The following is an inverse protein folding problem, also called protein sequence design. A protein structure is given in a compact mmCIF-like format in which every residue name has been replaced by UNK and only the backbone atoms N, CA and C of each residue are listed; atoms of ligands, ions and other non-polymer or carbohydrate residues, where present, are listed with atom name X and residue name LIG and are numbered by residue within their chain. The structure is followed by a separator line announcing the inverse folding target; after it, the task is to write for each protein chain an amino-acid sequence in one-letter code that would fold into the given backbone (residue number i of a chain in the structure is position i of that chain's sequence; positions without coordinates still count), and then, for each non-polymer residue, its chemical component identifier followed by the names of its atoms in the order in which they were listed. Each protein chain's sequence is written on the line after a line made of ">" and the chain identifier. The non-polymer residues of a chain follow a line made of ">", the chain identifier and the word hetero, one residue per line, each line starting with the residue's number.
data_IF_434183162890
#
_entry.id   IF_434183162890
#
_cell.length_a   1.000
_cell.length_b   1.000
_cell.length_c   1.000
_cell.angle_alpha   90.00
_cell.angle_beta   90.00
_cell.angle_gamma   90.00
#
_symmetry.space_group_name_H-M   'P 1'
#
loop_
_entity.id
_entity.type
_entity.pdbx_description
1 polymer ?
#
# COMPACT_ATOMS: atom_id res chain seq x y z
N UNK A 1 -8.18 -40.30 20.64
CA UNK A 1 -7.45 -39.34 20.72
C UNK A 1 -7.46 -39.00 19.14
N UNK A 2 -7.27 -38.25 18.47
CA UNK A 2 -6.31 -37.49 17.80
C UNK A 2 -5.77 -36.31 17.59
N UNK A 3 -4.98 -35.94 17.39
CA UNK A 3 -4.17 -34.57 17.09
C UNK A 3 -4.26 -33.48 17.64
N UNK A 4 -3.84 -33.00 18.66
CA UNK A 4 -3.30 -31.90 18.85
C UNK A 4 -2.16 -31.50 18.05
N UNK A 5 -2.08 -30.80 16.84
CA UNK A 5 -1.26 -30.34 16.07
C UNK A 5 -1.17 -29.58 15.42
N UNK A 6 -2.23 -28.52 15.34
CA UNK A 6 -2.37 -27.30 14.05
C UNK A 6 -1.78 -25.85 14.63
N UNK A 7 -1.07 -25.67 15.59
CA UNK A 7 -0.83 -24.20 15.96
C UNK A 7 0.74 -23.84 16.06
N UNK A 8 1.55 -24.01 14.81
CA UNK A 8 2.72 -23.24 15.10
C UNK A 8 3.07 -22.06 14.16
N UNK A 9 3.03 -22.02 13.05
CA UNK A 9 3.50 -21.34 12.16
C UNK A 9 3.44 -19.87 11.58
N UNK A 10 2.07 -19.76 12.34
CA UNK A 10 1.64 -17.78 12.41
C UNK A 10 2.42 -17.06 13.83
N UNK A 11 1.49 -18.05 15.27
CA UNK A 11 2.74 -17.51 16.40
C UNK A 11 3.77 -17.75 15.88
N UNK A 12 4.44 -18.35 15.53
CA UNK A 12 5.77 -18.29 15.12
C UNK A 12 6.53 -17.32 14.56
N UNK A 13 6.11 -17.08 13.48
CA UNK A 13 6.15 -15.59 12.23
C UNK A 13 5.72 -14.25 13.02
N UNK A 14 4.76 -14.09 14.24
CA UNK A 14 4.66 -12.97 14.77
C UNK A 14 5.52 -12.89 16.00
N UNK A 15 5.77 -14.15 16.80
CA UNK A 15 6.63 -14.12 17.75
C UNK A 15 8.19 -13.72 17.12
N UNK A 16 8.55 -14.37 15.87
CA UNK A 16 10.16 -14.00 15.38
C UNK A 16 9.94 -12.07 14.54
N UNK A 17 9.04 -12.36 14.35
CA UNK A 17 8.66 -10.50 14.12
C UNK A 17 8.90 -9.33 15.16
N UNK A 18 8.25 -9.85 16.12
CA UNK A 18 8.60 -8.97 17.57
C UNK A 18 9.88 -9.63 18.25
N UNK A 19 10.38 -10.63 17.88
CA UNK A 19 11.99 -10.94 18.75
C UNK A 19 12.79 -10.20 17.51
N UNK A 20 12.38 -10.28 16.21
CA UNK A 20 13.34 -9.53 15.74
C UNK A 20 13.22 -7.67 15.86
N UNK A 21 12.59 -7.55 15.87
CA UNK A 21 12.20 -6.19 16.59
C UNK A 21 12.61 -5.32 17.86
N UNK A 22 12.86 -6.76 18.94
CA UNK A 22 13.53 -6.75 19.67
C UNK A 22 15.08 -6.99 19.85
N UNK A 23 15.65 -7.47 18.99
CA UNK A 23 17.13 -7.71 18.63
C UNK A 23 17.80 -7.00 17.84
N UNK A 24 17.42 -6.95 16.22
CA UNK A 24 18.37 -6.33 15.55
C UNK A 24 18.15 -4.92 15.67
N UNK A 25 19.61 -4.41 16.85
CA UNK A 25 19.94 -3.25 16.70
C UNK A 25 19.93 -2.06 15.28
N UNK A 26 20.86 -2.95 14.35
CA UNK A 26 20.73 -1.57 13.21
C UNK A 26 19.42 -1.50 12.87
N UNK A 27 18.33 -2.45 12.89
CA UNK A 27 16.91 -2.40 12.53
C UNK A 27 16.14 -1.15 13.10
N UNK A 28 16.28 -1.51 14.36
CA UNK A 28 15.70 -0.17 15.59
C UNK A 28 16.60 0.84 15.40
N UNK A 29 17.38 1.51 15.57
CA UNK A 29 18.34 2.58 14.85
C UNK A 29 17.32 3.08 13.35
N UNK A 30 17.39 2.17 12.71
CA UNK A 30 16.90 2.85 11.08
C UNK A 30 15.57 3.33 11.33
N UNK A 31 14.65 2.26 12.02
CA UNK A 31 13.09 2.41 12.26
C UNK A 31 13.04 3.60 13.49
N UNK A 32 13.91 3.73 14.41
CA UNK A 32 13.66 5.16 15.08
C UNK A 32 13.98 6.28 14.25
N UNK A 33 14.99 6.31 13.58
CA UNK A 33 15.27 7.56 12.38
C UNK A 33 14.27 7.47 11.64
N UNK A 34 13.69 6.68 10.95
CA UNK A 34 12.08 6.64 10.47
C UNK A 34 11.19 7.48 10.93
N UNK A 35 10.80 7.12 12.33
CA UNK A 35 9.46 7.27 12.87
C UNK A 35 10.28 9.11 13.26
N UNK A 36 11.29 9.53 13.74
CA UNK A 36 11.92 10.67 13.73
C UNK A 36 11.51 11.42 12.36
N UNK A 37 11.80 10.98 11.26
CA UNK A 37 11.30 11.97 10.09
C UNK A 37 10.01 11.96 10.05
N UNK A 38 9.29 10.71 9.63
CA UNK A 38 7.81 10.63 10.06
C UNK A 38 7.18 12.15 10.66
N UNK A 39 7.70 12.20 11.92
CA UNK A 39 7.07 12.88 12.91
C UNK A 39 7.34 14.24 12.33
N UNK A 40 8.60 14.41 12.39
CA UNK A 40 9.04 15.73 11.86
C UNK A 40 8.32 16.25 10.24
N UNK A 41 8.01 15.32 9.70
CA UNK A 41 7.21 16.01 8.33
C UNK A 41 5.60 16.04 9.04
N UNK A 42 5.17 15.44 9.69
CA UNK A 42 3.68 15.26 10.29
C UNK A 42 3.28 16.94 10.96
N UNK A 43 4.66 17.48 11.82
CA UNK A 43 4.86 18.68 12.54
C UNK A 43 4.52 19.74 11.56
N UNK A 44 5.70 19.42 10.80
CA UNK A 44 5.95 20.41 9.41
C UNK A 44 4.33 20.69 8.82
N UNK A 45 3.92 19.69 8.24
CA UNK A 45 2.36 19.91 7.26
C UNK A 45 0.91 19.44 7.79
N UNK A 46 0.97 19.58 9.26
CA UNK A 46 -0.03 19.27 10.38
C UNK A 46 -1.40 19.84 9.95
N UNK A 47 -1.29 21.41 9.24
CA UNK A 47 -2.68 21.98 9.11
C UNK A 47 -2.83 21.67 7.85
N UNK A 48 -1.68 21.75 6.64
CA UNK A 48 -2.26 21.03 5.42
C UNK A 48 -2.73 19.44 5.17
N UNK A 49 -2.50 18.93 6.00
CA UNK A 49 -2.77 17.26 6.08
C UNK A 49 -4.01 17.38 6.12
N UNK A 50 -4.23 18.20 7.66
CA UNK A 50 -5.73 18.04 7.85
C UNK A 50 -6.63 18.73 7.24
N UNK A 51 -6.45 20.03 6.05
CA UNK A 51 -6.82 20.52 5.45
C UNK A 51 -7.46 19.51 3.84
N UNK A 52 -6.39 19.01 3.94
CA UNK A 52 -6.56 18.41 2.56
C UNK A 52 -7.10 17.11 2.81
N UNK A 53 -7.43 16.40 4.12
CA UNK A 53 -8.07 15.02 4.65
C UNK A 53 -9.61 15.95 4.84
N UNK A 54 -10.02 17.45 5.43
CA UNK A 54 -11.26 17.27 5.43
C UNK A 54 -11.66 17.91 4.15
N UNK A 55 -10.30 18.11 3.08
CA UNK A 55 -11.61 18.27 1.16
C UNK A 55 -11.49 17.45 1.14
N UNK A 56 -11.32 15.78 1.29
CA UNK A 56 -12.03 14.37 0.72
C UNK A 56 -13.21 14.67 1.34
N UNK A 57 -13.84 15.16 -0.16
CA UNK A 57 -15.31 14.86 -0.09
C UNK A 57 -16.28 13.67 0.29
N UNK A 58 -16.98 13.94 1.48
CA UNK A 58 -18.07 12.71 2.11
C UNK A 58 -18.94 12.30 1.05
N UNK A 59 -19.12 13.36 -0.20
CA UNK A 59 -20.19 12.90 -0.98
C UNK A 59 -19.90 12.62 -2.89
N UNK A 60 -18.50 12.18 -2.58
CA UNK A 60 -18.37 11.43 -4.12
C UNK A 60 -18.18 9.91 -4.30
N UNK A 61 -19.12 9.41 -4.70
CA UNK A 61 -19.07 8.33 -5.25
C UNK A 61 -17.88 7.96 -6.01
N UNK A 62 -17.53 6.65 -6.09
CA UNK A 62 -16.00 6.62 -6.85
C UNK A 62 -16.89 6.56 -8.33
N UNK A 63 -16.12 7.11 -9.00
CA UNK A 63 -16.19 7.20 -11.03
C UNK A 63 -17.69 7.76 -10.59
N UNK A 64 -18.25 8.57 -10.24
CA UNK A 64 -19.62 8.98 -10.53
C UNK A 64 -19.81 9.76 -11.97
N UNK A 65 -18.88 10.87 -12.09
CA UNK A 65 -18.57 11.70 -13.48
C UNK A 65 -19.00 10.46 -14.63
N UNK A 66 -18.08 9.64 -14.86
CA UNK A 66 -17.53 8.63 -15.94
C UNK A 66 -18.84 8.08 -15.37
N UNK A 67 -19.50 7.33 -14.71
CA UNK A 67 -20.83 6.30 -14.80
C UNK A 67 -22.08 7.40 -15.00
N UNK A 68 -22.13 8.99 -15.28
CA UNK A 68 -22.97 9.54 -15.59
C UNK A 68 -22.86 9.81 -16.71
N UNK A 69 -21.85 9.76 -17.34
CA UNK A 69 -21.35 10.40 -19.06
C UNK A 69 -21.51 8.86 -19.96
N UNK A 70 -21.37 7.53 -18.90
CA UNK A 70 -21.51 6.07 -19.33
C UNK A 70 -23.23 5.98 -20.05
N UNK A 71 -24.10 6.65 -19.25
CA UNK A 71 -25.49 6.69 -18.71
C UNK A 71 -25.87 7.79 -19.86
N UNK A 72 -25.51 8.53 -20.02
CA UNK A 72 -25.79 9.92 -21.18
C UNK A 72 -25.87 8.89 -22.63
N UNK A 73 -27.23 9.76 -23.39
CA UNK A 73 -27.31 9.12 -24.91
C UNK A 73 -26.70 9.88 -25.76
N UNK A 74 -26.19 10.98 -25.21
CA UNK A 74 -25.17 11.75 -25.83
C UNK A 74 -23.71 11.32 -26.15
N UNK A 75 -23.49 9.76 -26.56
CA UNK A 75 -22.43 8.97 -26.75
C UNK A 75 -21.90 9.49 -28.10
N UNK A 76 -21.85 10.87 -28.21
CA UNK A 76 -21.31 11.13 -29.53
C UNK A 76 -19.43 11.03 -30.10
N UNK A 77 -19.01 10.65 -28.83
CA UNK A 77 -17.37 10.10 -28.94
C UNK A 77 -17.09 8.85 -27.86
N UNK A 78 -16.69 7.98 -27.95
CA UNK A 78 -15.82 6.89 -27.11
C UNK A 78 -14.47 7.50 -26.49
N UNK A 79 -14.97 8.83 -26.12
CA UNK A 79 -14.04 9.55 -25.27
C UNK A 79 -13.41 9.15 -23.82
N UNK A 80 -14.53 8.61 -23.17
CA UNK A 80 -13.94 8.03 -21.74
C UNK A 80 -14.19 6.49 -21.90
N UNK A 81 -13.56 5.75 -21.14
CA UNK A 81 -13.61 4.30 -21.11
C UNK A 81 -14.92 4.10 -20.39
N UNK A 82 -15.02 2.42 -21.20
CA UNK A 82 -16.75 1.79 -20.94
C UNK A 82 -16.80 0.96 -19.68
N UNK A 83 -16.06 0.90 -18.68
CA UNK A 83 -16.39 0.23 -17.93
C UNK A 83 -15.54 1.15 -16.51
N UNK A 84 -16.08 0.53 -15.31
CA UNK A 84 -15.60 1.21 -14.40
C UNK A 84 -14.60 0.77 -13.07
N UNK A 85 -14.05 -0.70 -13.57
CA UNK A 85 -13.27 -0.98 -13.07
C UNK A 85 -12.06 -0.31 -13.20
N UNK A 86 -10.96 -0.18 -11.65
CA UNK A 86 -9.98 0.39 -11.67
C UNK A 86 -9.14 0.18 -12.62
N UNK A 87 -8.94 -0.68 -13.53
CA UNK A 87 -7.55 -1.37 -14.39
C UNK A 87 -8.38 -1.02 -15.79
N UNK A 88 -9.58 -0.29 -16.05
CA UNK A 88 -10.06 0.29 -17.12
C UNK A 88 -9.27 1.04 -17.88
N UNK A 89 -8.72 2.29 -17.36
CA UNK A 89 -8.03 3.20 -18.38
C UNK A 89 -6.98 2.80 -18.66
N UNK A 90 -6.30 1.45 -18.00
CA UNK A 90 -4.82 0.64 -18.39
C UNK A 90 -5.64 0.01 -19.65
N UNK A 91 -6.86 -0.71 -19.31
CA UNK A 91 -7.19 -1.70 -20.43
C UNK A 91 -7.61 -1.06 -21.55
N UNK A 92 -8.47 -0.21 -21.79
CA UNK A 92 -8.56 0.41 -22.92
C UNK A 92 -7.90 1.36 -23.66
N UNK A 93 -6.73 1.92 -22.54
CA UNK A 93 -6.29 2.85 -23.14
C UNK A 93 -6.84 4.04 -23.23
N UNK A 94 -7.58 4.13 -22.39
CA UNK A 94 -9.00 5.58 -22.59
C UNK A 94 -8.87 6.48 -21.57
N UNK A 95 -9.23 7.37 -21.12
CA UNK A 95 -9.18 8.54 -19.81
C UNK A 95 -10.68 8.25 -19.33
N UNK A 96 -10.48 8.44 -17.73
CA UNK A 96 -11.89 8.42 -17.37
C UNK A 96 -12.43 9.89 -17.32
N UNK A 97 -13.38 10.20 -16.81
CA UNK A 97 -13.78 12.60 -16.62
C UNK A 97 -12.94 12.76 -15.95
N UNK A 98 -12.69 14.04 -16.42
CA UNK A 98 -11.43 14.91 -15.88
C UNK A 98 -11.62 15.39 -14.39
N UNK A 99 -13.32 15.41 -13.75
CA UNK A 99 -13.18 15.71 -12.40
C UNK A 99 -13.03 14.30 -11.33
N UNK A 100 -13.20 12.86 -12.20
CA UNK A 100 -12.95 11.99 -11.23
C UNK A 100 -11.48 11.85 -11.34
N UNK A 101 -10.94 11.96 -12.52
CA UNK A 101 -9.54 11.90 -12.71
C UNK A 101 -8.94 12.95 -11.42
N UNK A 102 -9.33 14.41 -11.19
CA UNK A 102 -8.65 15.13 -10.62
C UNK A 102 -8.99 14.22 -9.06
N UNK A 103 -10.45 13.74 -8.54
CA UNK A 103 -10.38 13.51 -7.57
C UNK A 103 -9.51 12.32 -7.29
N UNK A 104 -9.37 11.57 -8.04
CA UNK A 104 -8.37 10.08 -7.96
C UNK A 104 -7.20 10.89 -7.54
N UNK A 105 -6.72 11.68 -8.34
CA UNK A 105 -5.20 12.37 -8.25
C UNK A 105 -4.70 12.75 -6.98
N UNK A 106 -6.24 13.84 -6.47
CA UNK A 106 -6.06 14.49 -4.68
C UNK A 106 -6.10 13.41 -3.93
N UNK A 107 -6.79 12.54 -4.01
CA UNK A 107 -7.06 11.56 -3.12
C UNK A 107 -5.37 10.66 -2.94
N UNK A 108 -5.12 10.45 -3.92
CA UNK A 108 -3.54 9.80 -3.62
C UNK A 108 -2.32 10.66 -3.29
N UNK A 109 -2.36 12.01 -3.75
CA UNK A 109 -1.91 12.79 -2.98
C UNK A 109 -2.27 12.92 -1.36
N UNK A 110 -3.35 13.04 -1.25
CA UNK A 110 -3.49 12.71 0.43
C UNK A 110 -3.16 11.51 1.33
N UNK A 111 -3.23 10.43 0.40
CA UNK A 111 -3.06 9.27 1.09
C UNK A 111 -1.67 9.08 1.29
N UNK A 112 -0.86 9.43 0.35
CA UNK A 112 0.70 9.80 0.25
C UNK A 112 1.24 10.85 1.22
N UNK A 113 0.79 12.02 1.70
CA UNK A 113 1.00 12.68 2.68
C UNK A 113 0.60 12.08 4.35
N UNK A 114 0.02 11.29 4.52
CA UNK A 114 -0.73 10.78 5.25
C UNK A 114 0.49 9.33 5.32
N UNK A 115 0.22 9.07 4.44
CA UNK A 115 1.81 7.81 4.30
C UNK A 115 2.73 7.92 4.76
N UNK A 116 3.51 9.35 4.22
CA UNK A 116 4.65 10.32 4.48
C UNK A 116 4.82 10.92 6.14
N UNK A 117 3.66 11.03 6.68
CA UNK A 117 3.74 11.05 8.42
C UNK A 117 3.67 9.99 9.30
N UNK A 118 4.05 8.79 8.44
CA UNK A 118 3.70 7.41 9.61
C UNK A 118 2.49 6.74 9.74
N UNK A 119 1.28 7.45 9.54
CA UNK A 119 -0.02 7.36 9.57
C UNK A 119 -0.75 6.19 8.76
N UNK A 120 -0.22 5.40 8.37
CA UNK A 120 -0.63 4.09 7.12
C UNK A 120 -1.93 3.88 7.58
N UNK A 121 -2.16 3.46 9.18
CA UNK A 121 -3.52 2.93 8.77
C UNK A 121 -4.69 3.86 8.59
N UNK A 122 -4.32 5.14 9.24
CA UNK A 122 -5.16 5.94 8.48
C UNK A 122 -5.11 6.53 6.90
N UNK A 123 -3.64 6.11 6.76
CA UNK A 123 -4.62 6.57 4.60
C UNK A 123 -4.88 5.62 4.47
N UNK A 124 -5.10 4.29 4.88
CA UNK A 124 -6.32 3.22 4.67
C UNK A 124 -7.39 3.34 5.15
N UNK A 125 -7.79 4.25 5.93
CA UNK A 125 -9.54 4.49 5.89
C UNK A 125 -9.97 5.55 5.04
N UNK A 126 -8.88 6.33 4.52
CA UNK A 126 -9.10 7.51 4.20
C UNK A 126 -9.14 6.72 2.35
N UNK A 127 -9.84 5.22 2.01
CA UNK A 127 -9.76 4.57 0.80
C UNK A 127 -11.22 4.47 0.91
N UNK A 128 -11.43 4.01 2.00
CA UNK A 128 -13.08 3.68 2.36
C UNK A 128 -13.95 5.24 2.73
N UNK A 129 -13.23 6.18 3.37
CA UNK A 129 -13.99 7.71 2.97
C UNK A 129 -14.05 7.94 1.66
N UNK A 130 -13.22 7.54 0.68
CA UNK A 130 -13.60 7.88 -1.16
C UNK A 130 -14.12 6.63 -1.63
N UNK A 131 -14.62 6.02 -1.13
CA UNK A 131 -15.63 5.00 -1.73
C UNK A 131 -14.38 3.60 -2.57
N UNK A 132 -13.38 3.44 -2.14
CA UNK A 132 -12.53 2.46 -2.65
C UNK A 132 -11.84 1.93 -2.13
N UNK A 133 -12.64 1.67 -1.27
CA UNK A 133 -12.07 -0.44 -0.51
C UNK A 133 -11.28 -1.20 -1.17
N UNK A 134 -11.84 -1.56 -2.59
CA UNK A 134 -10.91 -2.03 -3.30
C UNK A 134 -9.42 -1.63 -3.52
N UNK A 135 -9.32 -0.41 -3.18
CA UNK A 135 -7.72 0.03 -3.05
C UNK A 135 -7.23 -0.21 -1.77
N UNK A 136 -7.54 -0.28 -0.77
CA UNK A 136 -7.08 -0.55 0.80
C UNK A 136 -7.04 -1.57 0.86
N UNK A 137 -7.32 -2.99 -0.55
CA UNK A 137 -7.54 -3.84 -0.20
C UNK A 137 -5.67 -4.64 -1.03
N UNK A 138 -5.71 -3.70 -2.30
CA UNK A 138 -4.87 -3.66 -3.16
C UNK A 138 -3.29 -3.31 -2.18
N UNK A 139 -3.25 -2.65 -1.30
CA UNK A 139 -2.37 -2.39 -0.25
C UNK A 139 -2.07 -3.11 0.95
N UNK A 140 -0.74 -3.65 0.85
CA UNK A 140 -0.29 -4.30 2.20
C UNK A 140 0.64 -4.19 2.43
N UNK A 141 0.78 -3.40 3.86
CA UNK A 141 1.78 -2.61 4.36
C UNK A 141 2.52 -3.96 5.69
N UNK A 142 3.75 -4.65 5.11
CA UNK A 142 4.06 -5.41 5.74
C UNK A 142 4.42 -4.99 7.34
N UNK A 143 4.22 -3.61 7.49
CA UNK A 143 4.40 -3.30 9.18
C UNK A 143 3.78 -3.91 9.61
N UNK A 144 2.19 -3.56 9.49
CA UNK A 144 0.87 -3.78 10.34
C UNK A 144 0.20 -4.95 9.74
N UNK A 145 1.05 -5.85 9.24
CA UNK A 145 0.26 -7.15 8.47
C UNK A 145 0.06 -7.95 9.82
N UNK A 146 -0.95 -8.20 9.91
CA UNK A 146 -1.41 -8.97 10.40
C UNK A 146 -2.22 -9.77 10.22
N UNK A 147 -1.86 -11.38 9.80
CA UNK A 147 -2.28 -12.22 9.28
C UNK A 147 -3.48 -13.04 9.52
N UNK A 148 -4.56 -12.70 9.15
CA UNK A 148 -6.11 -13.23 9.68
C UNK A 148 -6.11 -14.69 10.26
N UNK A 149 -6.09 -14.48 11.61
CA UNK A 149 -6.42 -15.67 11.98
C UNK A 149 -7.80 -16.03 11.98
N UNK A 150 -8.09 -16.85 10.82
CA UNK A 150 -8.90 -18.09 10.73
C UNK A 150 -8.33 -18.76 11.67
N UNK A 151 -9.33 -19.51 12.68
CA UNK A 151 -8.71 -20.13 14.14
C UNK A 151 -8.09 -21.60 13.43
N UNK A 152 -8.40 -21.66 12.14
CA UNK A 152 -7.42 -23.32 11.65
C UNK A 152 -6.77 -22.66 10.40
N UNK A 153 -5.47 -22.04 10.34
CA UNK A 153 -5.00 -21.78 9.61
C UNK A 153 -3.57 -23.46 9.03
N UNK A 154 -3.66 -24.38 7.98
CA UNK A 154 -2.87 -25.25 8.27
C UNK A 154 -1.48 -24.78 7.65
N UNK A 155 -0.31 -25.44 7.70
CA UNK A 155 0.67 -24.67 7.34
C UNK A 155 0.70 -24.65 6.05
N UNK A 156 0.27 -25.08 4.81
CA UNK A 156 0.05 -24.70 3.75
C UNK A 156 -1.22 -23.62 3.43
N UNK A 157 -1.70 -22.92 3.84
CA UNK A 157 -2.35 -21.94 3.90
C UNK A 157 -1.60 -20.41 4.41
N UNK A 158 -0.24 -21.22 5.03
CA UNK A 158 0.56 -20.16 5.51
C UNK A 158 1.36 -19.42 4.31
N UNK A 159 1.95 -21.23 3.49
CA UNK A 159 2.53 -20.82 2.69
C UNK A 159 1.66 -20.47 1.12
N UNK A 160 0.59 -20.60 1.28
CA UNK A 160 -0.41 -20.04 0.13
C UNK A 160 -0.13 -18.27 0.46
N UNK A 161 -0.11 -17.89 1.97
CA UNK A 161 -0.16 -16.27 2.14
C UNK A 161 1.39 -15.90 1.25
N UNK A 162 2.28 -16.30 1.56
CA UNK A 162 3.62 -16.12 1.58
C UNK A 162 3.47 -16.20 -0.08
N UNK A 163 2.98 -16.80 -0.60
CA UNK A 163 3.11 -17.19 -2.84
C UNK A 163 2.10 -16.18 -2.87
N UNK A 164 1.22 -15.74 -1.58
CA UNK A 164 0.86 -14.41 -2.66
C UNK A 164 1.27 -12.99 -2.22
N UNK A 165 2.01 -12.90 -1.33
CA UNK A 165 2.65 -11.92 -1.07
C UNK A 165 3.74 -11.34 -1.94
N UNK A 166 4.45 -12.28 -2.51
CA UNK A 166 5.62 -12.46 -4.07
C UNK A 166 4.76 -12.13 -5.12
N UNK A 167 3.62 -12.52 -5.85
CA UNK A 167 2.62 -11.93 -6.41
C UNK A 167 2.54 -10.58 -6.07
N UNK A 168 1.68 -10.51 -5.15
CA UNK A 168 1.41 -8.93 -4.83
C UNK A 168 2.42 -8.04 -5.13
N UNK A 169 3.70 -8.31 -4.31
CA UNK A 169 4.66 -7.26 -4.67
C UNK A 169 5.10 -7.44 -6.15
N UNK A 170 5.51 -8.46 -7.18
CA UNK A 170 5.51 -8.42 -8.74
C UNK A 170 4.71 -7.22 -8.91
N UNK A 171 3.53 -7.43 -8.47
CA UNK A 171 2.35 -6.56 -9.06
C UNK A 171 2.43 -5.04 -8.72
N UNK A 172 2.90 -5.11 -7.43
CA UNK A 172 2.99 -3.76 -6.58
C UNK A 172 3.99 -2.40 -7.90
N UNK A 173 5.87 -3.54 -7.96
CA UNK A 173 7.04 -3.33 -8.84
C UNK A 173 6.76 -2.78 -10.15
N UNK A 174 5.44 -3.35 -10.78
CA UNK A 174 4.90 -3.52 -12.48
C UNK A 174 3.84 -2.32 -12.14
N UNK A 175 3.66 -1.68 -11.16
CA UNK A 175 2.51 -0.68 -11.02
C UNK A 175 3.24 0.34 -10.47
N UNK A 176 4.51 0.40 -10.10
CA UNK A 176 5.28 1.67 -9.65
C UNK A 176 6.49 2.17 -10.58
N UNK A 177 6.47 1.20 -11.54
CA UNK A 177 7.46 1.33 -12.83
C UNK A 177 6.39 2.07 -14.00
N UNK A 178 5.36 1.62 -13.68
CA UNK A 178 4.25 2.16 -14.91
C UNK A 178 4.01 4.08 -14.93
N UNK A 179 4.68 4.51 -15.83
CA UNK A 179 4.99 5.70 -16.33
C UNK A 179 3.05 6.50 -16.06
N UNK A 180 2.28 5.36 -17.01
CA UNK A 180 1.04 6.29 -17.16
C UNK A 180 0.21 6.22 -15.81
N UNK A 181 0.53 5.46 -14.60
CA UNK A 181 0.48 6.01 -13.15
C UNK A 181 0.38 6.97 -12.55
N UNK A 182 -0.68 7.24 -11.86
CA UNK A 182 -0.07 8.78 -10.68
C UNK A 182 1.04 8.66 -9.76
N UNK A 183 1.86 9.83 -9.68
CA UNK A 183 3.16 9.60 -9.21
C UNK A 183 3.40 9.42 -7.84
N UNK A 184 1.94 9.76 -7.43
CA UNK A 184 1.99 9.46 -5.90
C UNK A 184 1.48 7.92 -5.66
N UNK A 185 0.25 7.38 -6.76
CA UNK A 185 0.66 6.21 -6.54
C UNK A 185 1.58 5.04 -6.76
N UNK A 186 2.07 5.78 -7.60
CA UNK A 186 3.70 4.63 -7.60
C UNK A 186 5.00 5.19 -6.56
N UNK A 187 4.43 5.85 -5.54
CA UNK A 187 5.52 5.98 -4.94
C UNK A 187 5.01 5.57 -3.71
N UNK A 188 3.48 5.33 -3.79
CA UNK A 188 3.09 4.09 -2.28
C UNK A 188 3.27 3.00 -2.67
N UNK A 189 3.11 2.12 -3.76
CA UNK A 189 3.30 0.94 -3.87
C UNK A 189 4.99 0.76 -3.98
N UNK A 190 5.56 1.52 -4.87
CA UNK A 190 7.07 1.64 -4.47
C UNK A 190 7.66 2.02 -3.53
N UNK A 191 7.24 2.50 -2.10
CA UNK A 191 8.02 2.23 -0.77
C UNK A 191 7.58 1.16 -0.34
N UNK A 192 6.16 0.48 -0.50
CA UNK A 192 6.26 -0.58 0.32
C UNK A 192 6.19 -1.81 -0.16
N UNK A 193 6.83 -1.96 -1.75
CA UNK A 193 7.64 -2.79 -2.63
C UNK A 193 9.04 -2.67 -2.79
N UNK A 194 9.67 -1.81 -1.94
CA UNK A 194 10.92 -1.64 -1.76
C UNK A 194 11.77 -0.88 -3.55
N UNK A 195 10.32 -0.48 -4.01
CA UNK A 195 11.26 0.90 -5.26
C UNK A 195 11.84 1.79 -5.65
N UNK A 196 12.92 2.39 -5.05
CA UNK A 196 13.71 3.47 -4.94
C UNK A 196 13.31 4.86 -6.20
N UNK A 197 13.24 3.87 -7.01
CA UNK A 197 13.27 4.99 -8.48
C UNK A 197 11.90 5.50 -8.76
N UNK A 198 10.89 4.88 -8.19
CA UNK A 198 9.56 5.35 -8.62
C UNK A 198 8.96 6.69 -7.16
N UNK A 199 10.12 6.81 -5.93
CA UNK A 199 9.83 7.54 -5.39
C UNK A 199 10.44 8.74 -5.59
N UNK A 200 12.03 8.51 -5.94
CA UNK A 200 12.47 9.89 -5.88
C UNK A 200 11.96 10.98 -6.70
N UNK A 201 11.19 10.87 -7.49
CA UNK A 201 10.23 12.06 -8.64
C UNK A 201 9.90 12.72 -7.66
N UNK A 202 8.98 12.85 -6.59
CA UNK A 202 8.35 12.78 -5.50
C UNK A 202 9.08 13.74 -3.89
N UNK A 203 10.40 12.97 -4.23
CA UNK A 203 10.99 13.68 -3.32
C UNK A 203 11.66 15.22 -3.36
N UNK A 204 10.86 15.89 -2.57
CA UNK A 204 11.59 17.62 -2.53
C UNK A 204 12.64 17.93 -1.93
N UNK A 205 13.32 17.37 -0.69
CA UNK A 205 13.95 17.61 0.24
C UNK A 205 14.81 16.52 0.65
N UNK A 206 15.98 16.91 1.33
CA UNK A 206 16.58 15.34 1.41
C UNK A 206 16.14 14.84 2.82
N UNK A 207 15.54 15.30 3.99
CA UNK A 207 14.91 14.48 4.23
C UNK A 207 13.99 13.40 4.14
N UNK A 208 13.08 14.03 2.61
CA UNK A 208 12.68 13.05 1.67
C UNK A 208 12.82 11.61 1.25
N UNK A 209 14.57 11.90 0.96
CA UNK A 209 15.36 11.26 -0.01
C UNK A 209 15.36 10.15 0.90
N UNK A 210 16.18 10.51 2.22
CA UNK A 210 16.62 9.56 3.33
C UNK A 210 15.40 8.93 3.83
N UNK A 211 14.46 9.69 4.24
CA UNK A 211 13.17 9.02 4.27
C UNK A 211 12.46 7.90 3.50
N UNK A 212 12.98 7.65 1.81
CA UNK A 212 12.12 6.97 1.00
C UNK A 212 13.62 5.75 1.48
N UNK A 213 14.76 5.80 1.42
CA UNK A 213 15.76 5.04 1.53
C UNK A 213 15.59 4.20 2.68
N UNK A 214 15.13 4.83 3.74
CA UNK A 214 15.27 4.52 5.24
C UNK A 214 13.82 3.24 5.37
N UNK A 215 12.98 3.64 4.61
CA UNK A 215 11.94 3.16 4.32
C UNK A 215 11.92 2.33 3.93
N UNK A 216 12.02 2.20 2.48
CA UNK A 216 12.31 0.69 1.56
C UNK A 216 13.48 -0.11 2.28
N UNK A 217 14.65 0.22 2.71
CA UNK A 217 15.78 -0.63 4.14
C UNK A 217 14.49 -1.34 5.15
N UNK A 218 13.51 -0.68 6.22
CA UNK A 218 12.75 -1.36 6.80
C UNK A 218 11.73 -2.52 6.46
N UNK A 219 11.26 -1.93 4.95
CA UNK A 219 10.44 -2.92 4.27
C UNK A 219 11.68 -4.09 3.84
N UNK A 220 12.28 -3.59 3.42
CA UNK A 220 13.13 -4.86 2.99
C UNK A 220 13.68 -6.05 3.89
N UNK A 221 13.61 -5.17 5.03
CA UNK A 221 14.20 -6.22 6.72
C UNK A 221 12.90 -6.96 7.11
N UNK A 222 12.00 -6.42 7.01
CA UNK A 222 10.94 -7.00 7.19
C UNK A 222 10.16 -8.19 6.29
N UNK A 223 10.71 -7.75 5.61
CA UNK A 223 10.44 -9.15 4.56
C UNK A 223 10.86 -9.99 4.30
N UNK A 224 12.20 -9.84 4.38
CA UNK A 224 13.14 -10.85 4.87
C UNK A 224 13.11 -11.81 6.05
N UNK A 225 12.59 -11.38 7.28
CA UNK A 225 12.39 -12.59 7.94
C UNK A 225 11.03 -12.82 7.48
N UNK A 226 9.84 -12.31 6.96
CA UNK A 226 8.74 -13.15 6.42
C UNK A 226 8.63 -13.99 5.63
N UNK A 227 9.57 -13.77 4.59
CA UNK A 227 10.21 -14.88 3.59
C UNK A 227 11.13 -15.63 3.83
N UNK A 228 11.92 -15.82 5.07
CA UNK A 228 12.80 -16.78 5.80
C UNK A 228 12.35 -18.03 6.51
N UNK A 229 10.46 -17.61 6.95
CA UNK A 229 9.78 -18.45 7.05
C UNK A 229 9.03 -20.04 5.84
N UNK A 230 9.46 -19.21 4.61
CA UNK A 230 9.08 -19.84 3.25
C UNK A 230 10.34 -20.82 3.08
N UNK A 231 11.51 -20.75 3.39
CA UNK A 231 12.35 -21.52 2.89
C UNK A 231 12.70 -22.79 3.78
N UNK A 232 12.78 -22.52 5.15
CA UNK A 232 12.61 -23.40 6.11
C UNK A 232 11.57 -24.51 6.13
N UNK A 233 10.78 -24.44 5.38
CA UNK A 233 9.47 -25.19 5.37
C UNK A 233 9.80 -26.14 4.07
N UNK A 234 10.37 -25.33 2.89
CA UNK A 234 10.90 -26.82 2.04
C UNK A 234 12.03 -27.82 2.47
N UNK A 235 12.35 -27.64 3.98
CA UNK A 235 14.14 -28.63 3.97
C UNK A 235 13.38 -29.60 5.37
N UNK A 236 11.98 -29.51 5.21
CA UNK A 236 11.49 -30.32 6.61
C UNK A 236 10.30 -31.45 6.00
N UNK A 237 10.39 -31.59 4.76
CA UNK A 237 9.85 -32.87 3.57
C UNK A 237 10.79 -34.07 3.50
#
# INVERSE_FOLDING_TARGET
>A
EPLKNGQPVVINMENSLNSFFETNSPFKFYNLLLCWLEKCYLIKNFHLINRNISSLSSDTTYRSCTQKYLLSHTRINNSVVNHLDPDAPFRENLPICQEDKATEDFLYRVMFEVFRSGHSVEMLSLCDLADQTWRKLSILDLRNFQPQIREKINVADSILQLNQYQLWKDSALKLSNNNKANEFERAIYGVLAGNINSILPICSSYNDILWCFLSCSVYNSVEKVVLGFSDNGDHQS
#
